data_IF_323100609687
#
_entry.id   IF_323100609687
#
_cell.length_a   1.000
_cell.length_b   1.000
_cell.length_c   1.000
_cell.angle_alpha   90.00
_cell.angle_beta   90.00
_cell.angle_gamma   90.00
#
_symmetry.space_group_name_H-M   'P 1'
#
loop_
_entity.id
_entity.type
_entity.pdbx_description
1 polymer ?
#
# COMPACT_ATOMS: atom_id res chain seq x y z
N UNK A 1 -6.47 13.94 -20.92
CA UNK A 1 -6.18 12.79 -19.87
C UNK A 1 -4.59 12.32 -19.59
N UNK A 2 -3.65 12.86 -18.61
CA UNK A 2 -2.45 13.12 -18.90
C UNK A 2 -2.13 11.29 -18.36
N UNK A 3 -1.82 10.39 -19.23
CA UNK A 3 -0.80 8.94 -18.63
C UNK A 3 0.28 9.58 -18.32
N UNK A 4 0.32 9.43 -17.59
CA UNK A 4 2.03 9.29 -16.77
C UNK A 4 2.74 8.29 -17.18
N UNK A 5 3.73 8.54 -17.92
CA UNK A 5 4.40 7.12 -18.31
C UNK A 5 5.06 6.39 -16.79
N UNK A 6 4.77 5.20 -16.72
CA UNK A 6 4.63 4.44 -15.26
C UNK A 6 5.97 3.73 -15.81
N UNK A 7 7.27 4.21 -15.35
CA UNK A 7 8.96 3.76 -15.72
C UNK A 7 9.34 3.20 -14.61
N UNK A 8 8.88 4.23 -13.44
CA UNK A 8 9.26 3.75 -11.68
C UNK A 8 9.29 3.05 -11.04
N UNK A 9 7.99 2.25 -11.21
CA UNK A 9 7.80 0.94 -10.47
C UNK A 9 7.88 -0.17 -10.84
N UNK A 10 9.07 -0.21 -11.83
CA UNK A 10 9.92 -1.44 -11.97
C UNK A 10 10.04 -2.32 -10.58
N UNK A 11 10.64 -1.11 -9.29
CA UNK A 11 10.86 -1.89 -7.91
C UNK A 11 9.91 -1.66 -7.36
N UNK A 12 9.09 -2.24 -6.33
CA UNK A 12 8.51 -1.96 -5.22
C UNK A 12 8.89 -0.81 -4.24
N UNK A 13 10.42 -1.49 -3.90
CA UNK A 13 11.43 -0.69 -3.39
C UNK A 13 11.44 1.12 -3.62
N UNK A 14 11.23 1.46 -4.44
CA UNK A 14 11.78 2.29 -4.99
C UNK A 14 10.34 3.01 -4.76
N UNK A 15 9.06 2.49 -5.00
CA UNK A 15 7.56 3.57 -4.68
C UNK A 15 7.87 3.48 -3.04
N UNK A 16 8.00 2.32 -2.21
CA UNK A 16 8.18 2.56 -0.91
C UNK A 16 9.02 3.55 -0.53
N UNK A 17 10.43 3.80 -0.71
CA UNK A 17 11.02 4.84 -0.69
C UNK A 17 10.25 6.83 -1.08
N UNK A 18 9.69 6.50 -1.98
CA UNK A 18 9.24 8.06 -2.55
C UNK A 18 8.46 7.87 -1.79
N UNK A 19 7.36 6.77 -1.02
CA UNK A 19 5.96 7.09 -0.34
C UNK A 19 6.36 7.74 1.06
N UNK A 20 7.32 7.18 1.40
CA UNK A 20 8.25 7.72 3.01
C UNK A 20 8.76 9.18 2.62
N UNK A 21 9.37 9.41 1.38
CA UNK A 21 9.68 11.17 1.33
C UNK A 21 8.41 11.74 1.39
N UNK A 22 7.49 11.50 0.35
CA UNK A 22 5.86 12.41 0.27
C UNK A 22 5.86 12.35 1.69
N UNK A 23 5.41 11.42 2.50
CA UNK A 23 4.87 11.65 3.56
C UNK A 23 5.52 12.51 4.94
N UNK A 24 7.22 12.58 4.65
CA UNK A 24 8.13 13.31 5.17
C UNK A 24 7.65 15.03 4.53
N UNK A 25 7.24 15.22 3.61
CA UNK A 25 7.39 16.75 3.24
C UNK A 25 5.50 16.87 3.29
N UNK A 26 4.49 16.07 4.23
CA UNK A 26 3.62 16.11 4.46
C UNK A 26 2.80 16.27 3.17
N UNK A 27 2.69 15.82 2.61
CA UNK A 27 2.23 15.00 0.94
C UNK A 27 1.76 13.61 1.00
N UNK A 28 0.91 13.06 2.16
CA UNK A 28 0.33 12.05 2.39
C UNK A 28 -0.90 11.15 1.43
N UNK A 29 -1.39 12.38 0.34
CA UNK A 29 -2.37 11.97 -0.30
C UNK A 29 -1.44 12.01 -1.66
N UNK A 30 -0.65 12.26 -2.24
CA UNK A 30 0.53 12.04 -3.13
C UNK A 30 0.45 10.64 -2.78
N UNK A 31 1.73 10.10 -1.93
CA UNK A 31 2.19 8.99 -1.03
C UNK A 31 1.50 7.57 -1.87
N UNK A 32 -0.57 8.06 -0.80
CA UNK A 32 -1.33 7.44 -1.16
C UNK A 32 -1.55 6.87 -2.40
N UNK A 33 -1.96 7.43 -3.53
CA UNK A 33 -1.95 7.63 -4.73
C UNK A 33 -0.89 6.77 -5.24
N UNK A 34 0.42 6.92 -5.00
CA UNK A 34 1.58 6.52 -5.73
C UNK A 34 1.17 4.53 -5.06
N UNK A 35 1.06 4.67 -4.23
CA UNK A 35 1.06 3.17 -3.49
C UNK A 35 0.02 2.61 -4.08
N UNK A 36 -1.43 3.76 -4.27
CA UNK A 36 -2.12 2.41 -4.99
C UNK A 36 -2.25 2.05 -6.02
N UNK A 37 -1.31 2.68 -7.37
CA UNK A 37 -0.81 2.70 -8.57
C UNK A 37 -0.21 1.50 -8.49
N UNK A 38 1.10 1.50 -7.62
CA UNK A 38 1.61 0.01 -7.25
C UNK A 38 1.05 -1.13 -6.88
N UNK A 39 0.13 -1.38 -6.25
CA UNK A 39 -1.12 -2.32 -5.66
C UNK A 39 -1.67 -2.48 -6.36
N UNK A 40 -2.77 -2.02 -8.12
CA UNK A 40 -3.38 -1.74 -8.66
C UNK A 40 -3.04 -2.06 -9.93
N UNK A 41 -1.48 -1.82 -10.37
CA UNK A 41 -1.17 -2.26 -11.93
C UNK A 41 -1.19 -3.83 -12.11
N UNK A 42 -1.62 -3.80 -12.99
CA UNK A 42 -2.12 -5.13 -13.59
C UNK A 42 -0.99 -6.14 -14.52
N UNK A 43 0.66 -5.20 -13.99
CA UNK A 43 1.44 -6.16 -14.58
C UNK A 43 1.79 -7.13 -13.76
N UNK A 44 2.60 -8.66 -14.34
CA UNK A 44 2.89 -9.49 -13.71
C UNK A 44 3.43 -9.52 -12.09
N UNK A 45 3.20 -9.26 -11.49
CA UNK A 45 3.95 -9.02 -9.62
C UNK A 45 4.15 -10.22 -9.00
N UNK A 46 5.30 -10.56 -8.48
CA UNK A 46 5.92 -11.01 -8.08
C UNK A 46 5.92 -10.49 -6.36
N UNK A 47 5.45 -11.66 -5.52
CA UNK A 47 5.24 -11.21 -4.43
C UNK A 47 6.48 -10.94 -3.51
N UNK A 48 6.62 -9.87 -2.91
CA UNK A 48 8.03 -9.88 -2.28
C UNK A 48 7.92 -9.21 -0.64
N UNK A 49 8.82 -9.87 0.34
CA UNK A 49 8.48 -8.65 1.76
C UNK A 49 8.10 -7.11 1.39
N UNK A 50 8.66 -6.76 0.77
CA UNK A 50 8.36 -4.89 0.43
C UNK A 50 7.29 -4.87 -0.04
N UNK A 51 6.38 -5.73 -0.51
CA UNK A 51 4.71 -5.54 -0.35
C UNK A 51 4.16 -5.55 0.52
N UNK A 52 4.12 -6.33 1.77
CA UNK A 52 3.76 -6.41 3.18
C UNK A 52 4.49 -4.75 3.75
N UNK A 53 5.30 -4.16 3.38
CA UNK A 53 5.54 -2.81 4.17
C UNK A 53 4.96 -1.97 3.13
N UNK A 54 4.69 -1.87 1.82
CA UNK A 54 3.96 -1.06 1.05
C UNK A 54 2.59 -0.79 1.35
N UNK A 55 2.12 -2.56 1.77
CA UNK A 55 0.24 -2.45 2.16
C UNK A 55 0.21 -1.98 3.74
N UNK A 56 0.70 -1.99 4.68
CA UNK A 56 1.36 -1.59 6.01
C UNK A 56 1.16 0.10 5.42
N UNK A 57 2.17 0.75 4.83
CA UNK A 57 2.64 1.99 4.61
C UNK A 57 0.97 3.11 4.41
N UNK A 58 0.20 1.81 3.36
CA UNK A 58 -0.62 2.50 2.63
C UNK A 58 -1.90 2.27 3.06
N UNK A 59 -1.97 1.52 4.54
CA UNK A 59 -2.59 1.36 5.21
C UNK A 59 -3.09 2.57 6.75
N UNK A 60 -1.59 2.26 6.94
CA UNK A 60 -1.06 4.03 7.53
C UNK A 60 -1.87 5.40 7.00
N UNK A 61 -1.72 5.54 5.61
CA UNK A 61 -2.10 6.57 4.99
C UNK A 61 -3.30 6.71 5.11
N UNK A 62 -3.76 5.41 4.54
CA UNK A 62 -5.30 5.40 4.44
C UNK A 62 -6.19 5.86 5.92
N UNK A 63 -6.01 5.38 7.22
CA UNK A 63 -6.27 5.36 8.63
C UNK A 63 -6.24 7.22 8.69
N UNK A 64 -4.73 7.63 8.49
CA UNK A 64 -4.20 8.91 8.33
C UNK A 64 -5.53 9.98 7.38
N UNK A 65 -6.17 9.70 6.29
CA UNK A 65 -6.77 10.61 5.64
C UNK A 65 -8.30 10.04 5.74
N UNK A 66 -8.42 9.18 6.59
CA UNK A 66 -9.87 8.58 6.74
C UNK A 66 -10.42 7.97 5.56
N UNK A 67 -9.70 7.00 5.24
CA UNK A 67 -9.96 6.93 3.45
C UNK A 67 -10.47 5.13 3.71
N UNK A 68 -11.36 4.94 4.53
CA UNK A 68 -11.85 3.27 4.15
C UNK A 68 -11.81 2.88 3.20
N UNK A 69 -12.46 3.05 2.64
CA UNK A 69 -13.21 2.54 0.82
C UNK A 69 -11.95 2.24 0.28
N UNK A 70 -10.51 3.23 0.38
CA UNK A 70 -9.46 2.78 -0.41
C UNK A 70 -8.80 1.67 0.38
N UNK A 71 -8.77 1.81 1.46
CA UNK A 71 -7.77 0.71 2.49
C UNK A 71 -9.05 -0.86 2.58
N UNK A 72 -10.41 -0.84 1.65
CA UNK A 72 -10.80 -2.21 1.67
C UNK A 72 -10.42 -2.39 0.09
N UNK A 73 -10.29 -1.40 -1.21
CA UNK A 73 -10.24 -1.95 -2.46
C UNK A 73 -8.65 -2.54 -2.45
N UNK A 74 -7.52 -1.38 -1.26
CA UNK A 74 -5.81 -2.11 -1.22
C UNK A 74 -6.21 -3.50 -0.66
N UNK A 75 -6.51 -3.66 0.44
CA UNK A 75 -6.69 -5.50 0.99
C UNK A 75 -7.18 -6.16 0.15
N UNK A 76 -8.07 -5.92 -1.16
CA UNK A 76 -8.19 -7.03 -1.59
C UNK A 76 -7.80 -7.13 -3.06
N UNK A 77 -7.06 -6.22 -3.36
CA UNK A 77 -5.58 -6.11 -4.34
C UNK A 77 -4.74 -7.10 -3.98
N UNK A 78 -4.32 -6.62 -2.54
CA UNK A 78 -3.15 -7.65 -1.96
C UNK A 78 -3.35 -9.02 -1.44
N UNK A 79 -4.96 -8.81 -1.40
CA UNK A 79 -4.76 -10.56 -1.19
C UNK A 79 -4.20 -11.38 -2.38
N UNK A 80 -5.07 -11.11 -3.62
CA UNK A 80 -4.88 -11.41 -4.71
C UNK A 80 -3.06 -11.29 -5.30
N UNK A 81 -2.65 -10.39 -4.70
CA UNK A 81 -0.99 -10.76 -5.14
C UNK A 81 -0.45 -11.70 -3.91
N UNK A 82 -0.56 -11.67 -2.83
CA UNK A 82 0.26 -12.61 -1.97
C UNK A 82 -0.24 -13.96 -1.95
N UNK A 83 -1.72 -14.47 -2.28
CA UNK A 83 -2.50 -15.71 -1.88
C UNK A 83 -1.58 -16.58 -2.71
N UNK A 84 -0.65 -16.86 -3.51
CA UNK A 84 -0.02 -18.03 -4.11
C UNK A 84 1.26 -17.70 -3.55
N UNK A 85 1.91 -16.95 -3.09
CA UNK A 85 2.75 -16.58 -2.70
C UNK A 85 3.16 -16.50 -1.18
N UNK A 86 2.70 -15.88 -0.48
CA UNK A 86 2.68 -16.03 0.92
C UNK A 86 1.24 -15.88 1.90
N UNK A 87 0.42 -16.36 1.55
CA UNK A 87 -1.02 -16.57 2.15
C UNK A 87 -0.83 -15.87 3.48
N UNK A 88 0.12 -16.03 4.24
CA UNK A 88 0.30 -15.66 6.14
C UNK A 88 0.30 -14.14 5.91
N UNK A 89 0.94 -13.70 4.74
CA UNK A 89 1.28 -12.08 4.41
C UNK A 89 -0.19 -10.87 4.90
N UNK A 90 -0.98 -11.64 4.40
CA UNK A 90 -2.50 -10.72 4.74
C UNK A 90 -2.40 -11.23 5.96
N UNK A 91 -2.51 -12.14 6.84
CA UNK A 91 -2.91 -11.73 7.66
C UNK A 91 -2.25 -11.25 9.20
N UNK A 92 -1.10 -11.06 8.79
CA UNK A 92 0.19 -10.31 9.28
C UNK A 92 -0.43 -8.53 9.74
N UNK A 93 -0.73 -8.14 7.78
CA UNK A 93 -1.15 -7.05 7.50
C UNK A 93 -2.79 -6.62 7.74
N UNK A 94 -3.49 -7.13 7.92
CA UNK A 94 -4.82 -7.34 8.53
C UNK A 94 -4.90 -7.07 10.46
N UNK A 95 -4.14 -7.91 10.84
CA UNK A 95 -3.40 -8.05 12.56
C UNK A 95 -2.73 -6.45 12.62
N UNK A 96 -2.24 -6.25 11.90
CA UNK A 96 -1.35 -4.79 12.34
C UNK A 96 -2.38 -3.94 11.84
N UNK A 97 -3.10 -3.57 11.27
CA UNK A 97 -4.32 -2.66 10.62
C UNK A 97 -5.05 -2.70 12.11
N UNK A 98 -5.56 -3.60 12.56
CA UNK A 98 -6.62 -3.79 13.64
C UNK A 98 -6.05 -3.19 14.76
N UNK A 99 -4.62 -3.23 15.32
CA UNK A 99 -3.97 -2.91 16.52
C UNK A 99 -3.37 -1.31 15.74
N UNK A 100 -3.64 -0.85 14.82
CA UNK A 100 -3.19 0.41 14.25
C UNK A 100 -4.31 1.37 14.85
N UNK A 101 -5.55 0.62 13.83
CA UNK A 101 -7.00 1.39 14.37
C UNK A 101 -7.16 1.46 15.67
N UNK A 102 -6.94 0.65 17.24
CA UNK A 102 -7.00 0.69 18.31
C UNK A 102 -6.53 1.87 19.07
N UNK A 103 -5.12 1.72 18.35
CA UNK A 103 -4.05 3.18 18.57
C UNK A 103 -4.48 4.52 18.29
N UNK A 104 -5.75 4.59 17.43
CA UNK A 104 -5.64 5.69 16.95
C UNK A 104 -7.08 6.12 17.21
N UNK A 105 -8.21 5.03 17.93
CA UNK A 105 -9.37 5.59 18.10
C UNK A 105 -9.06 6.00 19.86
N UNK A 106 -7.92 5.12 20.62
CA UNK A 106 -7.76 5.52 22.18
C UNK A 106 -7.12 7.01 22.40
#
# INVERSE_FOLDING_TARGET
KMSHNSSYFHKPENALRRAQELTSINQPSAALTLLHDVLSSRRHKTWSPTYEQIMITYLNLCLNLNKSREAKDGLHQYRNLSQSQAPGSLENVIRYLIDAAEKKCR
#
